data_IF_689850729100
#
_entry.id   IF_689850729100
#
_cell.length_a   1.000
_cell.length_b   1.000
_cell.length_c   1.000
_cell.angle_alpha   90.00
_cell.angle_beta   90.00
_cell.angle_gamma   90.00
#
_symmetry.space_group_name_H-M   'P 1'
#
loop_
_entity.id
_entity.type
_entity.pdbx_description
1 polymer ?
#
# COMPACT_ATOMS: atom_id res chain seq x y z
N UNK A 1 8.61 12.23 7.92
CA UNK A 1 7.79 11.71 8.07
C UNK A 1 7.57 10.76 9.34
N UNK A 2 6.65 10.85 10.36
CA UNK A 2 6.92 9.68 11.70
C UNK A 2 6.14 8.54 10.78
N UNK A 3 6.01 7.43 11.27
CA UNK A 3 5.76 6.22 11.02
C UNK A 3 4.05 6.20 10.91
N UNK A 4 3.70 6.99 11.96
CA UNK A 4 1.90 6.90 11.91
C UNK A 4 1.61 7.89 11.01
N UNK A 5 2.11 8.68 10.21
CA UNK A 5 1.79 9.43 9.03
C UNK A 5 1.37 8.56 7.65
N UNK A 6 2.14 7.36 7.87
CA UNK A 6 1.55 6.50 6.88
C UNK A 6 0.65 5.69 6.87
N UNK A 7 -0.14 6.00 5.32
CA UNK A 7 -1.15 5.34 5.35
C UNK A 7 -1.26 4.33 4.17
N UNK A 8 -2.06 3.78 4.04
CA UNK A 8 -2.68 2.47 2.75
C UNK A 8 -4.12 3.11 2.41
N UNK A 9 -4.38 3.49 1.50
CA UNK A 9 -5.32 3.99 0.45
C UNK A 9 -5.98 2.60 -0.72
N UNK A 10 -7.27 2.74 -1.08
CA UNK A 10 -8.10 2.11 -1.98
C UNK A 10 -8.78 2.58 -2.53
N UNK A 11 -9.25 2.62 -3.62
CA UNK A 11 -10.52 3.30 -4.57
C UNK A 11 -10.98 1.85 -5.03
N UNK A 12 -12.12 1.58 -4.33
CA UNK A 12 -12.68 0.41 -5.37
C UNK A 12 -13.61 0.95 -6.36
N UNK A 13 -13.57 2.28 -6.92
CA UNK A 13 -13.90 2.17 -8.38
C UNK A 13 -13.17 3.79 -8.54
N UNK A 14 -12.06 3.90 -9.34
CA UNK A 14 -11.06 4.80 -9.47
C UNK A 14 -11.52 6.10 -10.18
N UNK A 15 -12.99 6.04 -10.79
CA UNK A 15 -14.04 6.83 -11.54
C UNK A 15 -14.43 7.96 -10.46
N UNK A 16 -14.27 6.91 -8.87
CA UNK A 16 -15.70 7.61 -7.96
C UNK A 16 -14.71 7.79 -6.65
N UNK A 17 -14.11 9.16 -6.64
CA UNK A 17 -13.70 9.48 -5.27
C UNK A 17 -14.28 9.45 -3.95
N UNK A 18 -15.32 9.18 -3.79
CA UNK A 18 -16.58 8.86 -2.36
C UNK A 18 -16.04 7.12 -2.36
N UNK A 19 -15.96 6.68 -3.38
CA UNK A 19 -15.13 5.01 -2.53
C UNK A 19 -13.53 5.04 -2.01
N UNK A 20 -13.03 5.77 -1.87
CA UNK A 20 -11.42 6.01 -1.56
C UNK A 20 -11.78 5.41 0.12
N UNK A 21 -10.95 4.54 0.57
CA UNK A 21 -11.01 4.22 1.88
C UNK A 21 -9.36 4.23 2.25
N UNK A 22 -9.03 5.03 3.71
CA UNK A 22 -8.22 4.72 4.15
C UNK A 22 -7.18 3.71 4.93
N UNK A 23 -6.37 3.78 5.47
CA UNK A 23 -5.73 3.30 6.64
C UNK A 23 -4.40 3.64 6.89
N UNK A 24 -4.78 3.87 8.31
CA UNK A 24 -3.62 4.80 8.86
C UNK A 24 -2.35 3.78 9.57
N UNK A 25 -1.23 3.51 10.14
CA UNK A 25 -0.23 3.10 10.06
C UNK A 25 -0.63 2.81 11.87
N UNK A 26 -0.49 1.84 12.54
CA UNK A 26 -1.10 1.58 13.68
C UNK A 26 0.31 1.94 14.80
N UNK A 27 1.23 2.62 13.95
CA UNK A 27 2.41 3.63 14.80
C UNK A 27 3.50 2.42 15.07
N UNK A 28 3.75 1.13 14.49
CA UNK A 28 4.91 0.10 15.10
C UNK A 28 5.92 0.16 13.83
N UNK A 29 7.37 -0.19 14.07
CA UNK A 29 7.96 -0.23 13.07
C UNK A 29 8.30 -0.83 12.43
N UNK A 30 7.35 -1.85 11.80
CA UNK A 30 7.29 -2.16 10.45
C UNK A 30 6.57 -1.81 9.54
N UNK A 31 5.88 -0.40 9.61
CA UNK A 31 5.08 0.09 8.52
C UNK A 31 5.47 0.49 7.36
N UNK A 32 6.69 0.55 7.38
CA UNK A 32 7.35 0.77 5.67
C UNK A 32 8.57 -0.27 5.86
N UNK A 33 8.66 -1.30 4.68
CA UNK A 33 10.06 -1.71 4.66
C UNK A 33 11.06 -1.85 3.72
N UNK A 34 12.20 -2.13 3.72
CA UNK A 34 13.22 -2.32 2.46
C UNK A 34 14.05 -3.63 2.75
N UNK A 35 13.31 -4.17 1.98
CA UNK A 35 13.94 -5.89 2.06
C UNK A 35 15.00 -6.31 0.58
N UNK A 36 16.05 -6.67 0.23
CA UNK A 36 16.92 -6.90 -1.23
C UNK A 36 15.54 -7.89 -1.44
N UNK A 37 16.10 -7.43 -2.89
CA UNK A 37 15.24 -8.80 -4.05
C UNK A 37 13.82 -8.86 -3.80
N UNK A 38 13.24 -7.54 -2.81
CA UNK A 38 12.06 -7.29 -3.18
C UNK A 38 11.33 -5.42 -3.83
N UNK A 39 10.21 -5.27 -3.96
CA UNK A 39 9.77 -3.59 -4.46
C UNK A 39 9.62 -3.29 -3.26
N UNK A 40 7.88 -2.35 -3.68
CA UNK A 40 7.89 -1.50 -2.50
C UNK A 40 7.14 -2.59 -1.27
N UNK A 41 7.24 -2.30 0.06
CA UNK A 41 6.75 -3.19 1.09
C UNK A 41 6.33 -2.02 1.97
N UNK A 42 4.74 -2.66 2.65
CA UNK A 42 3.68 -2.06 3.71
C UNK A 42 3.73 -2.51 4.78
N UNK A 43 4.04 -2.56 6.04
CA UNK A 43 3.03 -3.28 7.32
C UNK A 43 4.01 -4.45 6.81
N UNK A 44 4.14 -4.84 8.36
CA UNK A 44 5.08 -5.81 9.01
C UNK A 44 4.99 -7.12 8.34
N UNK A 45 2.83 -7.55 8.77
CA UNK A 45 2.01 -8.53 8.28
C UNK A 45 2.50 -8.70 6.18
N UNK A 46 3.09 -8.24 6.02
CA UNK A 46 2.67 -8.23 4.69
C UNK A 46 2.08 -7.63 3.86
N UNK A 47 1.25 -6.21 4.66
CA UNK A 47 0.14 -5.65 4.19
C UNK A 47 -0.41 -5.32 2.91
N UNK A 48 0.94 -4.94 2.33
CA UNK A 48 1.18 -4.46 0.92
C UNK A 48 2.15 -4.72 0.52
N UNK A 49 2.77 -5.81 -0.12
CA UNK A 49 4.31 -5.72 -0.89
C UNK A 49 4.34 -6.43 -2.36
N UNK A 50 5.23 -5.91 -3.31
CA UNK A 50 6.11 -6.43 -4.14
C UNK A 50 7.30 -7.33 -4.16
N UNK A 51 5.84 -8.59 -4.54
CA UNK A 51 7.14 -9.83 -4.35
C UNK A 51 8.28 -9.97 -5.24
N UNK A 52 9.08 -10.88 -5.03
CA UNK A 52 10.28 -11.22 -6.05
C UNK A 52 9.59 -12.33 -7.10
N UNK A 53 8.86 -12.87 -6.78
CA UNK A 53 8.21 -13.92 -8.11
C UNK A 53 7.47 -12.85 -8.99
N UNK A 54 7.11 -11.03 -8.92
CA UNK A 54 6.82 -10.50 -10.01
C UNK A 54 5.29 -10.33 -9.41
N UNK A 55 4.79 -10.57 -8.50
CA UNK A 55 3.32 -10.10 -7.78
C UNK A 55 3.38 -9.62 -6.58
N UNK A 56 2.14 -8.68 -6.60
CA UNK A 56 1.72 -7.98 -5.52
C UNK A 56 0.95 -9.09 -4.74
N UNK A 57 1.27 -9.19 -3.05
CA UNK A 57 0.57 -9.62 -2.25
C UNK A 57 0.19 -8.74 -1.04
N UNK A 58 -1.24 -8.73 -0.79
CA UNK A 58 -1.96 -8.09 0.39
C UNK A 58 -2.34 -9.62 1.57
N UNK A 59 -1.81 -9.13 2.36
CA UNK A 59 -1.91 -10.46 3.64
C UNK A 59 -2.70 -9.39 4.93
N UNK A 60 -3.34 -9.84 5.29
CA UNK A 60 -4.06 -9.75 6.76
C UNK A 60 -3.91 -10.68 7.71
N UNK A 61 -2.98 -9.83 8.58
CA UNK A 61 -2.72 -10.85 9.66
C UNK A 61 -2.28 -10.31 11.01
N UNK A 62 -2.45 -11.00 12.04
CA UNK A 62 -2.37 -10.13 14.17
C UNK A 62 -0.98 -9.24 13.88
N UNK A 63 -0.04 -9.67 12.74
CA UNK A 63 1.23 -9.04 12.87
C UNK A 63 0.93 -7.32 11.87
N UNK A 64 -0.42 -6.95 11.13
CA UNK A 64 -0.45 -6.11 10.04
C UNK A 64 0.24 -4.59 11.37
N UNK A 65 0.24 -3.84 10.32
CA UNK A 65 1.03 -2.52 10.71
C UNK A 65 -0.60 -1.30 9.99
N UNK A 66 -1.39 -2.13 9.17
CA UNK A 66 -2.30 -0.93 9.22
C UNK A 66 -4.03 -1.60 9.15
N UNK A 67 -4.72 -1.23 9.15
CA UNK A 67 -6.42 -2.08 9.46
C UNK A 67 -6.37 -2.43 7.95
N UNK A 68 -7.43 -3.07 7.96
CA UNK A 68 -8.10 -4.10 6.97
C UNK A 68 -8.77 -2.76 6.22
N UNK A 69 -8.50 -2.65 4.64
CA UNK A 69 -9.49 -1.51 4.15
C UNK A 69 -10.14 -2.96 3.37
N UNK A 70 -11.92 -2.75 3.25
CA UNK A 70 -12.45 -4.32 2.84
C UNK A 70 -12.53 -3.47 1.67
N UNK A 71 -12.62 -4.17 0.33
CA UNK A 71 -12.93 -4.53 -0.65
C UNK A 71 -11.63 -4.59 -1.30
N UNK A 72 -9.97 -4.32 -0.72
CA UNK A 72 -8.85 -4.20 -1.19
C UNK A 72 -9.60 -6.10 -1.21
N UNK A 73 -8.20 -6.41 -2.80
CA UNK A 73 -7.79 -7.61 -2.87
C UNK A 73 -6.87 -8.43 -1.53
N UNK A 74 -7.26 -10.06 -1.27
CA UNK A 74 -6.19 -10.76 -0.94
C UNK A 74 -5.75 -11.94 -1.06
N UNK A 75 -4.66 -11.93 -0.74
CA UNK A 75 -3.76 -12.97 -1.35
C UNK A 75 -3.04 -12.03 -2.92
N UNK A 76 -2.13 -12.96 -3.59
CA UNK A 76 -1.83 -12.39 -4.72
C UNK A 76 -2.74 -12.03 -5.78
N UNK A 77 -1.76 -11.01 -6.53
CA UNK A 77 -3.04 -10.49 -7.40
C UNK A 77 -1.53 -9.53 -8.64
N UNK A 78 -2.31 -10.07 -9.68
CA UNK A 78 -1.15 -9.16 -10.60
C UNK A 78 -1.84 -7.28 -10.78
N UNK A 79 -0.82 -6.81 -10.62
CA UNK A 79 -0.61 -5.44 -10.83
C UNK A 79 -0.03 -4.62 -12.48
N UNK A 80 -0.71 -4.49 -13.21
CA UNK A 80 -0.50 -3.74 -14.78
C UNK A 80 1.04 -2.77 -14.16
N UNK A 81 0.63 -1.94 -13.61
CA UNK A 81 1.84 -0.80 -13.11
C UNK A 81 2.03 0.08 -12.15
N UNK A 82 3.03 0.10 -11.85
CA UNK A 82 3.10 0.69 -10.39
C UNK A 82 3.57 2.27 -10.21
N UNK A 83 3.64 3.42 -9.74
CA UNK A 83 4.14 4.72 -10.24
C UNK A 83 4.75 5.11 -8.57
N UNK A 84 6.11 5.47 -8.81
CA UNK A 84 6.72 6.16 -7.51
C UNK A 84 6.91 7.30 -7.72
N UNK A 85 5.77 8.60 -6.78
CA UNK A 85 6.01 9.62 -7.13
C UNK A 85 7.03 10.08 -5.78
N UNK A 86 8.09 11.40 -5.78
CA UNK A 86 8.70 11.55 -4.50
C UNK A 86 8.34 13.38 -5.12
N UNK A 87 8.11 14.23 -3.63
CA UNK A 87 8.15 15.27 -4.08
C UNK A 87 9.39 15.55 -3.54
N UNK A 88 9.82 16.58 -3.94
CA UNK A 88 11.25 17.74 -3.79
C UNK A 88 11.87 18.15 -3.00
N UNK A 89 10.38 19.06 -2.37
CA UNK A 89 10.34 20.22 -1.56
C UNK A 89 9.02 19.66 -0.58
N UNK A 90 10.11 19.38 0.99
CA UNK A 90 9.67 17.99 2.08
C UNK A 90 8.26 18.93 2.63
N UNK A 91 7.03 18.43 2.14
CA UNK A 91 6.23 18.26 3.09
C UNK A 91 5.13 17.81 2.22
N UNK A 92 4.67 16.16 2.51
CA UNK A 92 3.32 15.65 1.87
C UNK A 92 3.29 14.80 0.92
N UNK A 93 3.76 13.10 0.61
CA UNK A 93 3.26 12.48 -0.59
C UNK A 93 1.53 12.37 -1.09
N UNK A 94 0.88 12.97 -2.02
CA UNK A 94 -0.30 12.40 -2.25
C UNK A 94 0.30 11.00 -2.95
N UNK A 95 -0.18 10.04 -2.97
CA UNK A 95 -0.13 8.95 -3.36
C UNK A 95 -1.63 8.95 -4.43
N UNK A 96 -1.28 8.88 -5.74
CA UNK A 96 -2.62 8.34 -6.49
C UNK A 96 -2.45 6.96 -7.20
N UNK A 97 -2.83 5.99 -6.49
CA UNK A 97 -2.71 4.33 -7.33
C UNK A 97 -4.32 4.26 -8.29
N UNK A 98 -3.98 4.61 -9.22
CA UNK A 98 -4.90 4.37 -10.33
C UNK A 98 -4.32 3.24 -11.26
N UNK A 99 -4.86 2.30 -10.85
CA UNK A 99 -5.26 1.03 -12.01
C UNK A 99 -5.75 1.24 -12.73
N UNK A 100 -4.84 0.59 -14.13
CA UNK A 100 -5.95 0.91 -15.60
C UNK A 100 -6.21 -0.77 -15.98
N UNK A 101 -7.63 -1.06 -15.94
CA UNK A 101 -8.04 -2.25 -16.20
C UNK A 101 -8.52 -2.13 -17.84
N UNK A 102 -8.16 -2.57 -18.61
CA UNK A 102 -8.40 -2.80 -20.22
C UNK A 102 -10.26 -3.46 -20.11
#
# INVERSE_FOLDING_TARGET
>A
MSIIDSFIYFFADKNNYETAKVSYSNGNEYSIRNYSGYGPMFGGGNDLIYSSDGMWYCNRGIYSSYHKIDGMPTGGFNVNDYEVFQESDGLLCLEDIGYRIN
#
